data_IF_528655855816
#
_entry.id   IF_528655855816
#
_cell.length_a   1.000
_cell.length_b   1.000
_cell.length_c   1.000
_cell.angle_alpha   90.00
_cell.angle_beta   90.00
_cell.angle_gamma   90.00
#
_symmetry.space_group_name_H-M   'P 1'
#
loop_
_entity.id
_entity.type
_entity.pdbx_description
1 polymer ?
#
# COMPACT_ATOMS: atom_id res chain seq x y z
N UNK A 1 10.03 1.13 28.29
CA UNK A 1 9.29 -0.33 27.53
C UNK A 1 10.75 -1.09 27.74
N UNK A 2 10.42 -2.09 27.79
CA UNK A 2 11.19 -3.11 27.55
C UNK A 2 11.40 -3.30 25.87
N UNK A 3 12.55 -3.19 25.44
CA UNK A 3 12.43 -3.42 23.97
C UNK A 3 12.58 -4.97 23.89
N UNK A 4 11.58 -5.76 24.07
CA UNK A 4 11.38 -6.79 23.27
C UNK A 4 12.62 -6.80 22.00
N UNK A 5 13.68 -7.53 21.99
CA UNK A 5 14.36 -7.73 20.67
C UNK A 5 13.71 -8.82 19.95
N UNK A 6 13.05 -7.98 18.70
CA UNK A 6 12.80 -8.72 17.77
C UNK A 6 13.44 -9.99 17.16
N UNK A 7 13.24 -11.29 17.05
CA UNK A 7 14.06 -12.73 17.04
C UNK A 7 14.96 -12.54 15.79
N UNK A 8 14.81 -11.71 14.56
CA UNK A 8 15.25 -11.80 13.34
C UNK A 8 15.25 -9.89 13.21
N UNK A 9 16.59 -9.58 14.08
CA UNK A 9 16.72 -8.26 14.18
C UNK A 9 18.14 -7.86 12.64
N UNK A 10 18.48 -8.64 12.40
CA UNK A 10 19.64 -8.49 10.74
C UNK A 10 19.17 -7.99 9.98
N UNK A 11 19.76 -7.00 9.07
CA UNK A 11 19.27 -6.50 7.41
C UNK A 11 19.21 -7.77 6.33
N UNK A 12 19.97 -8.64 6.45
CA UNK A 12 19.71 -9.79 5.66
C UNK A 12 18.50 -10.67 5.97
N UNK A 13 18.69 -10.88 7.77
CA UNK A 13 17.47 -11.87 7.95
C UNK A 13 15.91 -11.20 7.83
N UNK A 14 15.89 -10.15 7.90
CA UNK A 14 14.62 -9.54 7.26
C UNK A 14 14.00 -9.80 5.91
N UNK A 15 15.47 -9.65 5.38
CA UNK A 15 15.18 -9.57 3.55
C UNK A 15 15.12 -10.92 3.37
N UNK A 16 15.56 -11.94 4.15
CA UNK A 16 15.17 -13.23 3.73
C UNK A 16 14.15 -13.53 4.50
N UNK A 17 13.32 -13.13 5.33
CA UNK A 17 12.00 -13.56 5.84
C UNK A 17 11.01 -13.32 4.64
N UNK A 18 11.31 -11.47 4.21
CA UNK A 18 9.91 -10.83 3.28
C UNK A 18 10.23 -11.91 1.65
N UNK A 19 11.58 -12.33 1.45
CA UNK A 19 11.29 -13.00 0.01
C UNK A 19 10.89 -14.32 0.01
N UNK A 20 11.21 -15.10 1.83
CA UNK A 20 10.62 -16.52 1.69
C UNK A 20 9.14 -16.16 1.97
N UNK A 21 8.10 -15.46 2.56
CA UNK A 21 7.05 -15.23 2.79
C UNK A 21 6.48 -14.95 1.36
N UNK A 22 7.13 -14.29 0.01
CA UNK A 22 6.66 -13.65 -0.44
C UNK A 22 6.95 -15.40 -1.75
N UNK A 23 7.85 -15.69 -2.07
CA UNK A 23 7.82 -17.21 -2.40
C UNK A 23 6.76 -18.31 -1.97
N UNK A 24 6.69 -18.15 -0.91
CA UNK A 24 5.92 -19.23 0.02
C UNK A 24 4.65 -19.06 -1.00
N UNK A 25 4.08 -17.56 -0.97
CA UNK A 25 2.00 -17.38 -1.39
C UNK A 25 2.15 -17.91 -2.55
N UNK A 26 3.30 -17.13 -3.42
CA UNK A 26 3.42 -17.95 -4.87
C UNK A 26 3.52 -18.96 -5.46
N UNK A 27 4.20 -19.99 -4.62
CA UNK A 27 4.80 -20.93 -5.03
C UNK A 27 2.99 -21.67 -4.56
N UNK A 28 2.70 -21.50 -3.33
CA UNK A 28 0.98 -22.68 -2.73
C UNK A 28 0.21 -21.60 -3.47
N UNK A 29 0.02 -20.57 -4.39
CA UNK A 29 -0.86 -20.34 -5.26
C UNK A 29 -0.89 -20.82 -6.50
N UNK A 30 0.28 -21.35 -7.18
CA UNK A 30 0.68 -21.96 -8.22
C UNK A 30 0.43 -23.60 -8.13
N UNK A 31 1.10 -24.22 -7.10
CA UNK A 31 1.08 -25.73 -6.88
C UNK A 31 -0.33 -25.86 -6.34
N UNK A 32 -1.01 -25.49 -5.85
CA UNK A 32 -2.38 -25.78 -4.95
C UNK A 32 -3.75 -25.34 -6.17
N UNK A 33 -3.44 -24.65 -7.04
CA UNK A 33 -4.45 -23.92 -7.90
C UNK A 33 -6.07 -23.75 -7.53
N UNK A 34 -5.69 -23.75 -6.28
CA UNK A 34 -7.12 -23.53 -5.47
C UNK A 34 -8.32 -22.45 -6.01
N UNK A 35 -9.58 -22.85 -6.10
CA UNK A 35 -10.28 -22.37 -6.40
C UNK A 35 -10.38 -20.13 -5.49
N UNK A 36 -9.78 -20.90 -4.46
CA UNK A 36 -9.62 -19.66 -2.96
C UNK A 36 -8.90 -18.57 -4.24
N UNK A 37 -7.79 -18.56 -4.56
CA UNK A 37 -6.44 -17.67 -4.76
C UNK A 37 -7.01 -16.83 -6.10
N UNK A 38 -8.39 -17.64 -6.58
CA UNK A 38 -9.08 -16.84 -7.55
C UNK A 38 -9.96 -15.39 -7.28
N UNK A 39 -10.37 -15.13 -5.75
CA UNK A 39 -11.25 -14.48 -5.11
C UNK A 39 -10.20 -13.83 -4.19
N UNK A 40 -9.14 -14.26 -3.75
CA UNK A 40 -7.87 -13.62 -2.61
C UNK A 40 -6.68 -13.99 -3.02
N UNK A 41 -6.08 -12.91 -4.29
CA UNK A 41 -4.86 -12.86 -4.48
C UNK A 41 -3.91 -13.31 -3.16
N UNK A 42 -2.81 -13.89 -3.99
CA UNK A 42 -1.51 -14.29 -2.98
C UNK A 42 -1.05 -13.07 -2.47
N UNK A 43 -1.15 -12.08 -3.03
CA UNK A 43 -0.47 -10.32 -3.09
C UNK A 43 -0.79 -10.14 -1.79
N UNK A 44 -2.36 -10.59 -1.20
CA UNK A 44 -2.87 -9.85 0.19
C UNK A 44 -2.28 -10.63 1.39
N UNK A 45 -1.80 -11.59 1.29
CA UNK A 45 -1.41 -12.45 2.07
C UNK A 45 0.44 -12.19 2.54
N UNK A 46 1.17 -11.77 0.69
CA UNK A 46 2.38 -11.39 0.74
C UNK A 46 2.27 -10.08 1.94
N UNK A 47 1.23 -9.23 1.67
CA UNK A 47 1.41 -7.76 2.74
C UNK A 47 0.98 -8.20 3.87
N UNK A 48 -0.13 -8.76 4.40
CA UNK A 48 -0.24 -8.90 5.47
C UNK A 48 0.53 -10.14 6.77
N UNK A 49 1.65 -10.48 5.89
CA UNK A 49 2.71 -11.81 6.77
C UNK A 49 3.39 -11.11 7.57
N UNK A 50 4.23 -10.11 7.09
CA UNK A 50 5.03 -9.07 7.37
C UNK A 50 4.07 -8.61 8.72
N UNK A 51 3.35 -8.42 8.46
CA UNK A 51 2.73 -7.28 9.76
C UNK A 51 2.49 -7.70 10.97
N UNK A 52 1.76 -9.45 10.72
CA UNK A 52 1.71 -10.06 11.85
C UNK A 52 2.83 -10.75 12.26
N UNK A 53 3.91 -10.91 11.76
CA UNK A 53 5.26 -11.32 11.97
C UNK A 53 5.86 -10.40 12.87
N UNK A 54 5.39 -8.67 12.64
CA UNK A 54 6.13 -7.64 13.39
C UNK A 54 5.04 -7.46 14.48
N UNK A 55 3.80 -8.50 14.96
CA UNK A 55 3.41 -7.49 16.08
C UNK A 55 3.40 -8.68 16.83
N UNK A 56 3.99 -10.23 15.78
CA UNK A 56 5.10 -11.10 17.29
C UNK A 56 6.25 -10.56 17.34
N UNK A 57 6.73 -9.72 17.38
CA UNK A 57 8.45 -9.29 17.27
C UNK A 57 9.33 -10.54 16.72
N UNK A 58 8.95 -11.03 15.96
CA UNK A 58 9.58 -12.38 14.70
C UNK A 58 10.69 -11.29 14.30
N UNK A 59 9.82 -9.96 13.45
CA UNK A 59 10.93 -8.89 12.74
C UNK A 59 10.53 -7.56 12.74
N UNK A 60 11.59 -6.86 12.82
CA UNK A 60 11.63 -5.31 13.67
C UNK A 60 10.49 -4.55 12.75
N UNK A 61 10.13 -3.72 13.27
CA UNK A 61 9.22 -2.20 12.34
C UNK A 61 10.42 -1.76 11.21
N UNK A 62 11.50 -1.17 12.34
CA UNK A 62 12.46 -0.65 11.69
C UNK A 62 13.31 -1.82 10.93
N UNK A 63 14.15 -1.45 9.40
CA UNK A 63 14.93 -1.83 8.82
C UNK A 63 15.38 -1.08 8.01
N UNK A 64 16.61 -1.16 7.80
CA UNK A 64 17.51 -0.30 6.84
C UNK A 64 17.17 -1.13 5.23
N UNK A 65 16.56 -2.82 5.04
CA UNK A 65 16.11 -2.87 4.38
C UNK A 65 15.07 -2.37 3.39
N UNK A 66 14.32 -1.97 4.75
CA UNK A 66 12.71 -1.38 3.79
C UNK A 66 12.93 -0.40 3.52
N UNK A 67 14.11 0.74 3.98
CA UNK A 67 14.11 2.05 3.46
C UNK A 67 15.50 1.62 1.72
N UNK A 68 15.94 1.00 2.28
CA UNK A 68 16.45 0.50 0.98
C UNK A 68 15.91 -0.10 -0.33
N UNK A 69 14.98 -0.90 -0.06
CA UNK A 69 13.98 -1.38 -1.08
C UNK A 69 13.05 -0.33 -1.85
N UNK A 70 12.43 0.75 -0.60
CA UNK A 70 11.65 1.86 -1.37
C UNK A 70 12.84 2.66 -1.72
N UNK A 71 14.05 2.94 -1.83
CA UNK A 71 14.58 3.93 -2.10
C UNK A 71 15.07 3.78 -3.17
N UNK A 72 15.97 2.48 -4.02
CA UNK A 72 16.67 1.78 -5.15
C UNK A 72 15.85 0.85 -5.79
N UNK A 73 14.92 -0.09 -5.08
CA UNK A 73 14.94 -1.24 -6.15
C UNK A 73 13.43 -0.97 -6.85
N UNK A 74 12.64 -0.21 -5.70
CA UNK A 74 11.19 0.26 -5.85
C UNK A 74 11.09 1.06 -7.48
N UNK A 75 12.39 2.14 -7.48
CA UNK A 75 12.44 2.93 -8.65
C UNK A 75 12.80 2.37 -9.79
N UNK A 76 13.69 1.40 -9.52
CA UNK A 76 14.48 0.69 -11.10
C UNK A 76 13.35 -0.28 -11.06
N UNK A 77 12.41 -0.97 -10.29
CA UNK A 77 11.37 -1.71 -10.68
C UNK A 77 10.60 -0.73 -11.74
N UNK A 78 9.80 0.09 -11.23
CA UNK A 78 8.91 1.11 -12.33
C UNK A 78 9.87 1.55 -13.52
N UNK A 79 11.26 1.46 -13.49
CA UNK A 79 11.91 2.07 -14.51
C UNK A 79 11.69 0.63 -15.97
N UNK A 80 12.02 -0.32 -15.07
CA UNK A 80 11.80 -1.49 -15.95
C UNK A 80 10.38 -2.01 -16.68
N UNK A 81 9.22 -1.65 -15.88
CA UNK A 81 8.11 -1.87 -16.07
C UNK A 81 7.75 -0.71 -17.36
N UNK A 82 8.53 0.58 -17.04
CA UNK A 82 7.74 1.41 -18.12
C UNK A 82 8.82 1.36 -19.20
N UNK A 83 10.05 0.25 -19.69
CA UNK A 83 10.83 0.30 -20.69
C UNK A 83 10.27 -0.59 -21.59
N UNK A 84 9.09 -1.16 -21.16
CA UNK A 84 8.14 -2.05 -22.03
C UNK A 84 6.97 -2.18 -22.16
N UNK A 85 6.28 0.09 -21.95
CA UNK A 85 5.35 0.86 -22.07
C UNK A 85 5.12 0.85 -23.68
N UNK A 86 4.22 0.52 -24.36
CA UNK A 86 3.95 1.04 -25.55
C UNK A 86 3.54 2.52 -25.63
N UNK A 87 4.49 3.42 -25.52
CA UNK A 87 4.09 5.36 -25.06
C UNK A 87 2.56 5.37 -26.59
N UNK A 88 2.43 5.53 -27.61
CA UNK A 88 1.68 5.63 -28.50
C UNK A 88 0.26 4.79 -28.23
N UNK A 89 0.14 3.71 -27.97
CA UNK A 89 -0.89 3.25 -27.75
C UNK A 89 -1.99 3.70 -26.14
N UNK A 90 -0.40 3.92 -24.73
CA UNK A 90 -0.73 4.96 -23.97
C UNK A 90 -1.20 6.13 -24.14
N UNK A 91 -0.88 7.01 -25.03
CA UNK A 91 -0.96 8.88 -25.53
C UNK A 91 -2.51 7.91 -25.92
N UNK A 92 -3.15 7.09 -26.63
CA UNK A 92 -4.63 7.11 -27.66
C UNK A 92 -5.19 6.77 -26.15
N UNK A 93 -5.43 6.21 -25.65
CA UNK A 93 -6.39 6.00 -24.05
C UNK A 93 -6.13 6.85 -23.56
N UNK A 94 -5.61 8.00 -23.17
CA UNK A 94 -5.13 9.00 -22.31
C UNK A 94 -6.72 9.87 -22.31
N UNK A 95 -6.76 10.27 -23.18
CA UNK A 95 -8.06 11.03 -23.09
C UNK A 95 -9.05 10.63 -22.39
N UNK A 96 -9.64 9.00 -22.82
CA UNK A 96 -10.50 8.76 -22.21
C UNK A 96 -10.12 8.39 -20.62
N UNK A 97 -8.81 8.06 -20.47
CA UNK A 97 -8.58 7.60 -18.92
C UNK A 97 -8.79 8.49 -18.23
N UNK A 98 -8.12 9.88 -18.38
CA UNK A 98 -8.45 11.17 -17.74
C UNK A 98 -10.44 11.68 -17.33
N UNK A 99 -11.06 11.46 -17.96
CA UNK A 99 -12.33 11.16 -17.90
C UNK A 99 -12.67 9.76 -16.51
N UNK A 100 -12.24 8.57 -16.53
CA UNK A 100 -12.51 7.70 -15.67
C UNK A 100 -11.45 8.17 -14.45
N UNK A 101 -10.48 8.75 -14.35
CA UNK A 101 -10.04 9.57 -13.29
C UNK A 101 -10.62 10.26 -12.67
N UNK A 102 -11.16 11.48 -13.50
CA UNK A 102 -12.26 12.25 -12.65
C UNK A 102 -13.58 11.79 -12.02
N UNK A 103 -13.70 10.52 -12.84
CA UNK A 103 -14.86 9.83 -12.08
C UNK A 103 -14.62 9.33 -11.18
N UNK A 104 -13.32 8.54 -10.88
CA UNK A 104 -12.91 7.81 -9.64
C UNK A 104 -12.86 9.06 -8.64
N UNK A 105 -12.15 10.60 -8.84
CA UNK A 105 -11.83 11.47 -7.79
C UNK A 105 -13.13 11.70 -6.97
N UNK A 106 -13.79 12.20 -7.81
CA UNK A 106 -15.48 12.20 -7.77
C UNK A 106 -15.99 11.43 -6.82
N UNK A 107 -15.89 9.97 -7.19
CA UNK A 107 -16.32 8.80 -6.27
C UNK A 107 -15.65 9.15 -4.83
N UNK A 108 -14.42 9.25 -4.90
CA UNK A 108 -13.53 9.54 -3.60
C UNK A 108 -14.11 10.10 -2.93
N UNK A 109 -14.31 11.24 -3.48
CA UNK A 109 -14.70 12.28 -2.81
C UNK A 109 -15.91 12.63 -2.23
N UNK A 110 -17.13 11.89 -3.08
CA UNK A 110 -18.56 12.07 -2.66
C UNK A 110 -18.31 10.90 -1.58
N UNK A 111 -17.84 9.32 -1.48
CA UNK A 111 -17.46 8.83 -0.92
C UNK A 111 -17.02 8.84 0.48
N UNK A 112 -15.94 9.51 0.63
CA UNK A 112 -15.28 9.80 1.64
C UNK A 112 -16.23 11.15 2.92
N UNK A 113 -17.09 11.94 2.15
CA UNK A 113 -17.90 12.45 2.73
C UNK A 113 -19.28 11.88 3.48
N UNK A 114 -19.53 10.60 2.38
CA UNK A 114 -20.69 10.23 2.97
C UNK A 114 -20.20 9.45 3.97
N UNK A 115 -19.19 8.48 3.64
CA UNK A 115 -18.64 7.51 4.71
C UNK A 115 -18.32 8.13 6.39
N UNK A 116 -18.39 9.28 6.44
CA UNK A 116 -17.63 10.64 7.21
C UNK A 116 -19.22 10.35 8.16
N UNK A 117 -20.35 10.99 7.27
CA UNK A 117 -21.44 11.76 7.19
C UNK A 117 -21.62 10.71 8.20
N UNK A 118 -21.70 9.31 7.87
CA UNK A 118 -22.54 7.84 8.43
C UNK A 118 -21.95 7.26 9.71
N UNK A 119 -20.51 7.62 9.93
CA UNK A 119 -19.57 7.69 11.25
C UNK A 119 -19.38 8.25 12.28
N UNK A 120 -19.61 9.75 11.73
CA UNK A 120 -19.13 11.02 12.24
C UNK A 120 -19.07 10.94 13.50
N UNK A 121 -20.39 10.28 14.04
CA UNK A 121 -21.41 10.63 15.73
C UNK A 121 -20.19 9.34 16.27
N UNK A 122 -19.22 8.78 15.89
CA UNK A 122 -18.46 7.77 17.02
C UNK A 122 -16.68 8.31 16.89
N UNK A 123 -16.91 9.20 16.19
CA UNK A 123 -15.76 9.45 16.07
C UNK A 123 -15.03 11.00 16.62
N UNK A 124 -13.81 11.21 16.68
CA UNK A 124 -13.58 12.92 17.37
C UNK A 124 -13.78 13.82 16.37
N UNK A 125 -14.36 14.80 16.94
CA UNK A 125 -14.45 16.20 15.90
C UNK A 125 -13.21 16.52 14.98
N UNK A 126 -12.61 16.38 14.99
CA UNK A 126 -11.27 16.45 13.83
C UNK A 126 -11.41 15.51 13.28
N UNK A 127 -11.87 13.65 13.46
CA UNK A 127 -11.73 12.91 12.20
C UNK A 127 -12.11 13.05 10.81
N UNK A 128 -12.74 14.40 10.15
CA UNK A 128 -12.55 14.45 8.73
C UNK A 128 -11.20 14.90 8.67
N UNK A 129 -10.52 15.73 9.22
CA UNK A 129 -9.07 15.49 8.71
C UNK A 129 -8.43 14.21 8.36
N UNK A 130 -8.60 13.22 8.71
CA UNK A 130 -8.23 11.62 9.13
C UNK A 130 -8.55 11.43 7.29
N UNK A 131 -9.98 11.85 7.47
CA UNK A 131 -10.74 11.28 6.27
C UNK A 131 -10.33 12.19 4.84
N UNK A 132 -9.78 13.44 4.95
CA UNK A 132 -9.59 14.20 3.86
C UNK A 132 -8.01 13.40 3.80
N UNK A 133 -7.24 13.48 4.45
CA UNK A 133 -5.74 12.88 4.31
C UNK A 133 -6.04 11.14 3.42
N UNK A 134 -6.66 10.60 3.61
CA UNK A 134 -7.30 9.48 3.36
C UNK A 134 -7.55 9.53 2.12
N UNK A 135 -8.42 10.50 1.28
CA UNK A 135 -8.91 10.63 0.50
C UNK A 135 -7.63 11.29 -0.53
N UNK A 136 -6.90 12.21 -0.24
CA UNK A 136 -5.65 12.34 -0.48
C UNK A 136 -4.98 11.39 -1.32
N UNK A 137 -4.37 10.05 -0.52
CA UNK A 137 -3.82 8.82 -0.63
C UNK A 137 -4.39 8.41 -2.12
N UNK A 138 -5.72 8.07 -2.07
CA UNK A 138 -6.40 7.43 -3.12
C UNK A 138 -6.67 8.20 -4.46
N UNK A 139 -6.68 9.91 -4.33
CA UNK A 139 -6.62 10.16 -5.45
C UNK A 139 -5.12 10.39 -6.10
N UNK A 140 -4.20 10.40 -5.39
CA UNK A 140 -2.87 10.85 -5.65
C UNK A 140 -1.99 10.31 -5.23
N UNK A 141 -2.13 9.29 -4.22
CA UNK A 141 -0.90 8.53 -3.62
C UNK A 141 -0.35 9.09 -2.43
N UNK A 142 0.85 8.30 -2.35
CA UNK A 142 1.43 9.15 -0.29
C UNK A 142 1.77 10.24 -0.55
N UNK A 143 2.67 10.77 -1.73
CA UNK A 143 2.85 12.22 -1.65
C UNK A 143 1.66 13.17 -1.43
N UNK A 144 0.28 12.69 -2.28
CA UNK A 144 -0.98 13.49 -1.86
C UNK A 144 -1.80 13.71 -0.66
N UNK A 145 -1.30 12.37 -0.19
CA UNK A 145 -1.70 12.33 1.28
C UNK A 145 -1.26 13.00 2.08
N UNK A 146 0.53 13.42 1.64
CA UNK A 146 1.36 13.73 2.53
C UNK A 146 1.04 15.57 2.41
N UNK A 147 0.98 15.78 1.16
CA UNK A 147 0.36 17.36 1.45
C UNK A 147 -0.71 17.53 2.40
N UNK A 148 -1.95 17.06 1.51
CA UNK A 148 -3.21 16.96 2.49
C UNK A 148 -3.27 16.85 4.25
N UNK A 149 -2.14 15.76 4.56
CA UNK A 149 -2.25 15.94 5.93
C UNK A 149 -1.72 17.13 6.46
N UNK A 150 -0.44 17.78 6.06
CA UNK A 150 -0.12 19.11 6.39
C UNK A 150 -1.13 19.97 6.19
N UNK A 151 -1.67 20.40 5.60
CA UNK A 151 -2.71 21.67 4.91
C UNK A 151 -4.22 21.23 5.95
N UNK A 152 -3.82 19.99 6.33
CA UNK A 152 -4.84 19.84 7.16
C UNK A 152 -5.03 19.90 8.72
N UNK A 153 -3.61 20.18 9.33
CA UNK A 153 -3.34 19.52 10.43
C UNK A 153 -3.43 18.52 10.89
N UNK A 154 -4.25 17.23 10.11
CA UNK A 154 -4.26 16.12 10.42
C UNK A 154 -2.54 15.29 11.01
N UNK A 155 -3.05 14.77 12.35
CA UNK A 155 -1.82 14.10 13.17
C UNK A 155 -1.87 12.70 13.14
#
# INVERSE_FOLDING_TARGET
METTEALISSPIGVLAVLCVVAAFFFLLAQVSKAKFFNYVPPLLFIYATPVFLNNFDVIPSESIIYTGLSKFALPVFIVLMLIKVNVPAVIRVMGKGVLVMLMGTAGVVVGGVVAYLAVHQWLSDDAWKGFGTLAGSWIGGTANMLATKEMLGAS
#
